data_IF_631667299458
#
_entry.id   IF_631667299458
#
_cell.length_a   1.000
_cell.length_b   1.000
_cell.length_c   1.000
_cell.angle_alpha   90.00
_cell.angle_beta   90.00
_cell.angle_gamma   90.00
#
_symmetry.space_group_name_H-M   'P 1'
#
loop_
_entity.id
_entity.type
_entity.pdbx_description
1 polymer ?
#
# COMPACT_ATOMS: atom_id res chain seq x y z
N UNK A 1 7.56 43.93 25.66
CA UNK A 1 7.69 43.35 27.01
C UNK A 1 8.54 41.21 26.17
N UNK A 2 9.30 41.43 26.44
CA UNK A 2 9.87 39.74 25.97
C UNK A 2 9.07 38.58 25.74
N UNK A 3 8.23 38.84 26.74
CA UNK A 3 7.02 37.64 26.45
C UNK A 3 5.79 37.71 25.33
N UNK A 4 5.85 39.27 24.37
CA UNK A 4 5.05 38.60 23.27
C UNK A 4 5.37 37.54 22.02
N UNK A 5 6.95 37.38 22.23
CA UNK A 5 7.42 36.70 21.03
C UNK A 5 7.26 35.11 21.43
N UNK A 6 6.76 34.79 22.41
CA UNK A 6 6.64 33.30 22.76
C UNK A 6 5.45 32.77 22.46
N UNK A 7 5.47 31.76 21.27
CA UNK A 7 4.24 31.27 20.76
C UNK A 7 3.60 29.73 21.40
N UNK A 8 2.76 29.85 21.92
CA UNK A 8 2.33 28.21 22.25
C UNK A 8 1.79 27.78 21.08
N UNK A 9 1.59 26.36 20.65
CA UNK A 9 1.14 26.27 19.23
C UNK A 9 0.40 24.72 19.25
N UNK A 10 -1.22 24.21 19.26
CA UNK A 10 -1.61 22.94 19.71
C UNK A 10 -1.09 22.04 18.58
N UNK A 11 -0.85 20.57 19.06
CA UNK A 11 -1.25 19.92 18.42
C UNK A 11 -1.46 18.49 19.12
N UNK A 12 -1.52 17.39 18.24
CA UNK A 12 -1.94 16.05 18.05
C UNK A 12 -0.81 15.10 17.16
N UNK A 13 -0.03 14.11 17.22
CA UNK A 13 -0.11 13.21 17.25
C UNK A 13 -1.44 11.98 16.89
N UNK A 14 -1.75 11.95 15.60
CA UNK A 14 -3.12 10.81 14.97
C UNK A 14 -2.99 10.06 14.43
N UNK A 15 -3.58 8.88 14.16
CA UNK A 15 -3.84 7.76 13.82
C UNK A 15 -4.52 8.31 12.50
N UNK A 16 -3.87 8.05 11.07
CA UNK A 16 -4.84 8.72 9.86
C UNK A 16 -5.39 7.77 9.07
N UNK A 17 -5.81 7.46 8.72
CA UNK A 17 -6.20 6.74 7.63
C UNK A 17 -6.59 7.06 6.11
N UNK A 18 -6.29 6.83 5.13
CA UNK A 18 -6.22 7.42 3.30
C UNK A 18 -7.60 6.25 3.31
N UNK A 19 -8.97 7.23 3.23
CA UNK A 19 -10.16 6.66 3.17
C UNK A 19 -10.55 7.31 1.51
N UNK A 20 -9.48 7.37 0.81
CA UNK A 20 -9.33 7.61 -0.93
C UNK A 20 -9.20 6.50 -1.41
N UNK A 21 -10.27 5.49 -1.33
CA UNK A 21 -9.73 4.09 -1.83
C UNK A 21 -10.70 4.40 -3.40
N UNK A 22 -9.14 3.37 -4.63
CA UNK A 22 -9.19 3.39 -5.40
C UNK A 22 -9.85 2.05 -5.81
N UNK A 23 -10.90 1.28 -5.98
CA UNK A 23 -10.93 0.23 -6.60
C UNK A 23 -10.21 0.24 -7.80
N UNK A 24 -10.61 1.23 -8.77
CA UNK A 24 -9.92 0.64 -9.88
C UNK A 24 -8.85 2.34 -9.98
N UNK A 25 -7.77 2.29 -10.47
CA UNK A 25 -6.85 3.20 -11.08
C UNK A 25 -7.24 3.82 -12.73
N UNK A 26 -7.60 4.63 -12.80
CA UNK A 26 -7.33 5.43 -14.43
C UNK A 26 -8.71 4.78 -15.32
N UNK A 27 -9.87 4.54 -14.12
CA UNK A 27 -10.78 4.10 -14.90
C UNK A 27 -11.81 4.90 -15.77
N UNK A 28 -12.00 4.14 -17.24
CA UNK A 28 -12.66 4.65 -18.08
C UNK A 28 -14.17 4.08 -18.66
N UNK A 29 -15.11 4.72 -19.23
CA UNK A 29 -16.71 3.85 -19.15
C UNK A 29 -16.23 2.80 -20.02
N UNK A 30 -16.42 1.32 -19.27
CA UNK A 30 -16.44 0.22 -20.11
C UNK A 30 -17.56 -0.54 -19.06
N UNK A 31 -18.34 -1.92 -20.10
CA UNK A 31 -18.94 -2.94 -19.39
C UNK A 31 -17.46 -3.79 -18.80
N UNK A 32 -18.25 -4.89 -17.80
CA UNK A 32 -17.35 -5.84 -17.32
C UNK A 32 -17.46 -7.13 -18.23
N UNK A 33 -17.51 -6.95 -19.54
CA UNK A 33 -17.66 -7.62 -20.32
C UNK A 33 -16.24 -7.69 -21.45
N UNK A 34 -15.67 -6.23 -21.50
CA UNK A 34 -14.41 -6.16 -21.70
C UNK A 34 -13.82 -7.61 -21.59
N UNK A 35 -12.13 -7.28 -22.53
CA UNK A 35 -11.13 -8.34 -21.48
C UNK A 35 -10.20 -7.68 -20.48
N UNK A 36 -10.41 -8.52 -19.49
CA UNK A 36 -9.63 -8.03 -18.22
C UNK A 36 -7.92 -9.34 -18.00
N UNK A 37 -7.09 -9.01 -17.73
CA UNK A 37 -6.19 -9.84 -17.42
C UNK A 37 -6.09 -9.51 -16.17
N UNK A 38 -6.22 -10.73 -15.52
CA UNK A 38 -5.88 -11.33 -13.73
C UNK A 38 -4.49 -11.93 -13.48
N UNK A 39 -3.85 -11.34 -12.97
CA UNK A 39 -2.42 -11.50 -12.80
C UNK A 39 -1.88 -11.67 -11.27
N UNK A 40 -1.52 -12.54 -11.32
CA UNK A 40 -0.53 -12.62 -10.11
C UNK A 40 1.14 -13.16 -10.00
N UNK A 41 1.70 -12.69 -9.14
CA UNK A 41 3.51 -13.06 -8.94
C UNK A 41 3.78 -13.66 -7.97
N UNK A 42 5.06 -14.60 -7.93
CA UNK A 42 5.59 -15.03 -7.23
C UNK A 42 6.93 -14.29 -7.13
N UNK A 43 7.64 -13.80 -5.95
CA UNK A 43 9.22 -13.19 -5.71
C UNK A 43 10.02 -13.72 -4.90
N UNK A 44 10.90 -13.12 -4.85
CA UNK A 44 12.13 -13.29 -4.02
C UNK A 44 12.50 -12.68 -2.81
N UNK A 45 10.96 -11.60 -2.31
CA UNK A 45 10.32 -10.94 -1.72
C UNK A 45 9.57 -9.47 -1.49
N UNK A 46 9.73 -8.59 -0.87
CA UNK A 46 8.44 -7.83 -1.47
C UNK A 46 8.84 -6.59 -1.78
N UNK A 47 10.01 -6.17 -2.29
CA UNK A 47 10.59 -5.16 -2.96
C UNK A 47 10.83 -5.17 -4.39
N UNK A 48 9.98 -4.42 -5.34
CA UNK A 48 10.47 -4.66 -6.53
C UNK A 48 11.93 -4.11 -7.50
N UNK A 49 12.54 -3.11 -6.20
CA UNK A 49 13.86 -2.67 -6.63
C UNK A 49 14.57 -3.68 -6.31
N UNK A 50 14.58 -4.22 -4.89
CA UNK A 50 15.68 -5.27 -4.65
C UNK A 50 15.54 -6.42 -4.75
N UNK A 51 14.35 -7.40 -4.81
CA UNK A 51 13.40 -8.37 -4.94
C UNK A 51 13.22 -8.92 -6.91
N UNK A 52 13.70 -10.25 -7.35
CA UNK A 52 13.29 -10.76 -8.39
C UNK A 52 11.69 -11.39 -8.53
N UNK A 53 11.04 -11.53 -9.85
CA UNK A 53 9.90 -12.51 -9.88
C UNK A 53 10.74 -13.70 -10.21
N UNK A 54 10.08 -14.57 -9.95
CA UNK A 54 9.98 -15.94 -10.14
C UNK A 54 9.41 -16.56 -10.45
N UNK A 55 7.70 -16.38 -10.79
CA UNK A 55 6.96 -17.11 -11.85
C UNK A 55 5.97 -15.89 -11.60
N UNK A 56 5.17 -15.90 -12.96
CA UNK A 56 3.99 -14.98 -13.60
C UNK A 56 2.97 -16.10 -14.10
N UNK A 57 2.00 -15.43 -13.24
CA UNK A 57 0.27 -16.41 -13.39
C UNK A 57 -0.19 -15.33 -14.23
N UNK A 58 -1.05 -15.83 -15.02
CA UNK A 58 -2.15 -14.56 -15.61
C UNK A 58 -3.32 -15.73 -16.23
N UNK A 59 -4.61 -14.81 -16.20
CA UNK A 59 -5.86 -15.72 -16.69
C UNK A 59 -6.32 -14.42 -17.16
N UNK A 60 -7.07 -14.58 -18.81
CA UNK A 60 -7.70 -13.47 -19.38
C UNK A 60 -8.93 -14.08 -19.24
N UNK A 61 -10.04 -12.93 -19.26
CA UNK A 61 -11.23 -13.16 -18.77
C UNK A 61 -11.76 -11.90 -19.62
N UNK A 62 -13.26 -12.74 -20.52
CA UNK A 62 -13.50 -12.43 -21.55
C UNK A 62 -15.32 -13.04 -21.38
N UNK A 63 -15.96 -11.48 -21.68
CA UNK A 63 -17.19 -11.72 -21.62
C UNK A 63 -17.88 -13.05 -20.18
N UNK A 64 -17.37 -12.35 -19.33
CA UNK A 64 -17.73 -12.91 -18.16
C UNK A 64 -16.71 -14.85 -18.47
N UNK A 65 -15.94 -15.42 -18.89
CA UNK A 65 -15.08 -16.28 -19.05
C UNK A 65 -13.92 -16.20 -18.97
N UNK A 66 -12.82 -17.33 -18.44
CA UNK A 66 -11.87 -17.07 -18.87
C UNK A 66 -11.37 -18.13 -19.94
N UNK A 67 -10.79 -17.73 -21.18
CA UNK A 67 -10.61 -17.77 -22.40
C UNK A 67 -8.75 -17.87 -22.52
N UNK A 68 -8.51 -17.94 -21.83
CA UNK A 68 -6.61 -17.95 -22.28
C UNK A 68 -6.22 -18.10 -20.59
N UNK A 69 -4.81 -18.62 -20.47
CA UNK A 69 -3.99 -18.25 -19.20
C UNK A 69 -2.31 -18.38 -20.29
N UNK A 70 -1.60 -18.03 -18.82
CA UNK A 70 -0.67 -17.82 -19.10
C UNK A 70 0.60 -18.14 -17.78
N UNK A 71 1.58 -18.40 -17.79
CA UNK A 71 1.85 -19.22 -16.54
C UNK A 71 3.46 -19.27 -17.59
N UNK A 72 4.64 -18.82 -16.52
CA UNK A 72 5.88 -18.73 -16.78
C UNK A 72 6.81 -18.80 -15.14
N UNK A 73 8.00 -19.55 -15.29
CA UNK A 73 8.92 -19.20 -13.84
C UNK A 73 9.87 -18.13 -14.81
N UNK A 74 10.37 -17.65 -14.13
CA UNK A 74 11.43 -16.71 -14.04
C UNK A 74 12.68 -17.10 -13.10
N UNK A 75 13.76 -16.77 -13.86
CA UNK A 75 14.90 -17.22 -13.33
C UNK A 75 15.69 -15.70 -13.18
N UNK A 76 15.80 -15.73 -11.11
CA UNK A 76 15.78 -14.64 -10.76
C UNK A 76 17.63 -14.19 -11.08
N UNK A 77 18.24 -14.67 -11.30
CA UNK A 77 19.89 -15.28 -11.45
C UNK A 77 20.67 -14.96 -9.82
N UNK A 78 19.87 -14.85 -9.32
CA UNK A 78 20.10 -15.05 -7.39
C UNK A 78 19.25 -16.19 -7.10
N UNK A 79 19.94 -16.59 -5.53
CA UNK A 79 19.59 -17.83 -5.05
C UNK A 79 18.35 -17.12 -3.88
N UNK A 80 17.22 -18.31 -4.21
CA UNK A 80 15.87 -18.00 -3.72
C UNK A 80 15.92 -17.98 -2.48
N UNK A 81 15.39 -17.06 -1.29
CA UNK A 81 15.67 -17.06 0.00
C UNK A 81 14.84 -17.81 0.83
N UNK A 82 15.58 -18.83 1.61
CA UNK A 82 14.44 -19.94 2.18
C UNK A 82 13.15 -19.74 2.39
N UNK A 83 13.33 -19.12 3.37
CA UNK A 83 11.40 -18.21 3.55
C UNK A 83 10.82 -18.32 2.61
N UNK A 84 10.69 -17.65 1.73
CA UNK A 84 10.29 -17.87 0.52
C UNK A 84 10.25 -19.30 -0.19
N UNK A 85 11.05 -20.11 -0.70
CA UNK A 85 11.01 -21.37 -0.81
C UNK A 85 9.77 -22.09 -0.29
N UNK A 86 10.01 -21.91 0.87
CA UNK A 86 9.00 -22.22 2.42
C UNK A 86 7.36 -22.05 2.09
N UNK A 87 7.65 -20.71 1.52
CA UNK A 87 6.44 -19.92 1.64
C UNK A 87 5.61 -20.21 0.05
N UNK A 88 6.57 -20.24 -1.10
CA UNK A 88 5.71 -20.77 -1.98
C UNK A 88 6.24 -22.03 -3.17
N UNK A 89 7.32 -22.78 -2.46
CA UNK A 89 7.60 -24.16 -3.15
C UNK A 89 8.70 -23.71 -3.67
N UNK A 90 8.32 -22.66 -4.84
CA UNK A 90 9.64 -23.09 -5.52
C UNK A 90 10.90 -22.98 -5.41
N UNK A 91 12.20 -23.58 -5.92
CA UNK A 91 13.14 -23.98 -5.35
C UNK A 91 14.20 -23.24 -6.63
N UNK A 92 15.17 -23.26 -5.92
CA UNK A 92 16.47 -22.85 -6.92
C UNK A 92 16.74 -23.80 -8.45
N UNK A 93 16.11 -25.50 -8.01
CA UNK A 93 16.63 -25.87 -9.17
C UNK A 93 14.76 -25.79 -9.90
N UNK A 94 14.20 -25.50 -9.19
CA UNK A 94 12.94 -25.08 -9.79
C UNK A 94 13.28 -24.51 -11.28
N UNK A 95 13.88 -23.06 -11.11
CA UNK A 95 14.29 -21.76 -11.72
C UNK A 95 15.16 -21.66 -12.68
N UNK A 96 16.39 -22.71 -12.14
CA UNK A 96 17.71 -22.46 -12.71
C UNK A 96 17.91 -22.75 -14.43
N UNK A 97 16.51 -23.57 -15.45
CA UNK A 97 16.79 -23.93 -16.41
C UNK A 97 15.39 -22.69 -17.39
N UNK A 98 14.85 -21.62 -15.82
CA UNK A 98 13.98 -21.16 -17.06
C UNK A 98 14.33 -19.65 -17.36
N UNK A 99 13.64 -19.05 -18.42
CA UNK A 99 13.79 -18.03 -18.82
C UNK A 99 14.34 -16.58 -17.83
N UNK A 100 15.20 -16.00 -17.87
CA UNK A 100 15.26 -14.34 -17.18
C UNK A 100 13.78 -13.58 -17.37
N UNK A 101 13.89 -12.85 -16.63
CA UNK A 101 12.49 -11.65 -16.28
C UNK A 101 12.44 -11.06 -17.93
N UNK A 102 14.01 -10.39 -18.89
CA UNK A 102 14.09 -9.91 -19.86
C UNK A 102 13.28 -10.76 -20.89
N UNK A 103 13.23 -12.07 -21.12
CA UNK A 103 12.64 -12.90 -21.99
C UNK A 103 11.23 -13.47 -21.71
N UNK A 104 10.82 -13.11 -20.54
CA UNK A 104 9.44 -13.33 -20.19
C UNK A 104 8.58 -12.33 -20.43
N UNK A 105 8.84 -10.95 -19.95
CA UNK A 105 8.17 -9.96 -19.75
C UNK A 105 7.34 -9.88 -20.98
N UNK A 106 8.13 -9.71 -22.67
CA UNK A 106 7.49 -9.58 -23.36
C UNK A 106 6.67 -10.58 -23.97
N UNK A 107 6.56 -11.68 -23.39
CA UNK A 107 5.53 -12.56 -23.68
C UNK A 107 4.61 -11.87 -23.04
N UNK A 108 4.50 -11.51 -21.73
CA UNK A 108 3.31 -11.85 -20.85
C UNK A 108 2.68 -9.75 -20.80
N UNK A 109 3.80 -9.11 -21.33
CA UNK A 109 3.29 -8.10 -22.37
C UNK A 109 1.99 -8.28 -23.06
N UNK A 110 2.75 -9.25 -24.60
CA UNK A 110 1.80 -9.72 -25.32
C UNK A 110 0.97 -10.52 -25.00
N UNK A 111 0.58 -11.03 -23.98
CA UNK A 111 -0.86 -11.37 -23.36
C UNK A 111 -1.78 -10.78 -22.65
N UNK A 112 -1.05 -9.40 -22.11
CA UNK A 112 -1.91 -8.31 -21.57
C UNK A 112 -2.68 -7.43 -22.64
N UNK A 113 -2.39 -7.35 -23.60
CA UNK A 113 -2.68 -6.66 -24.98
C UNK A 113 -3.91 -6.49 -24.98
N UNK A 114 -4.57 -4.75 -24.78
CA UNK A 114 -5.73 -4.61 -24.78
C UNK A 114 -6.64 -5.14 -23.69
N UNK A 115 -6.30 -5.37 -22.38
CA UNK A 115 -6.91 -5.66 -21.23
C UNK A 115 -6.57 -4.95 -20.28
N UNK A 116 -8.00 -4.85 -18.91
CA UNK A 116 -7.80 -3.91 -17.70
C UNK A 116 -7.07 -5.10 -16.93
N UNK A 117 -6.16 -4.58 -16.29
CA UNK A 117 -5.22 -5.45 -15.16
C UNK A 117 -6.00 -5.35 -13.97
N UNK A 118 -5.93 -6.77 -13.25
CA UNK A 118 -6.97 -6.84 -12.16
C UNK A 118 -5.47 -7.52 -11.43
N UNK A 119 -5.56 -7.39 -9.85
CA UNK A 119 -4.70 -8.91 -9.53
C UNK A 119 -5.11 -8.44 -7.47
N UNK A 120 -4.60 -9.24 -6.60
CA UNK A 120 -5.65 -9.33 -5.44
C UNK A 120 -4.71 -8.38 -4.40
N UNK A 121 -4.89 -7.42 -4.25
CA UNK A 121 -3.73 -6.24 -4.23
C UNK A 121 -2.64 -5.83 -4.67
N UNK A 122 -3.12 -5.01 -5.98
CA UNK A 122 -2.58 -4.99 -7.15
C UNK A 122 -1.57 -3.94 -7.15
N UNK A 123 -0.98 -3.41 -6.20
CA UNK A 123 0.25 -2.32 -6.29
C UNK A 123 1.31 -3.23 -6.02
N UNK A 124 1.19 -4.72 -5.14
CA UNK A 124 2.42 -5.08 -5.16
C UNK A 124 2.77 -5.67 -6.40
N UNK A 125 1.73 -5.77 -6.99
CA UNK A 125 2.14 -6.98 -8.49
C UNK A 125 2.43 -6.11 -9.62
N UNK A 126 1.64 -4.68 -9.52
CA UNK A 126 2.00 -3.82 -10.48
C UNK A 126 3.83 -3.13 -10.27
N UNK A 127 3.75 -3.00 -8.81
CA UNK A 127 5.21 -2.42 -8.74
C UNK A 127 6.29 -3.58 -9.41
N UNK A 128 6.50 -4.87 -9.53
CA UNK A 128 6.73 -5.53 -9.83
C UNK A 128 7.27 -5.43 -11.33
N UNK A 129 6.08 -5.53 -12.27
CA UNK A 129 5.99 -5.02 -13.58
C UNK A 129 6.34 -3.92 -14.17
N UNK A 130 6.03 -2.66 -13.24
CA UNK A 130 5.99 -1.58 -13.81
C UNK A 130 7.89 -1.42 -13.74
N UNK A 131 8.42 -1.93 -12.70
CA UNK A 131 9.96 -1.54 -12.33
C UNK A 131 10.61 -3.09 -13.22
N UNK A 132 10.32 -3.76 -14.04
CA UNK A 132 11.22 -4.68 -14.74
C UNK A 132 11.06 -4.23 -16.41
N UNK A 133 9.42 -3.42 -16.66
CA UNK A 133 9.19 -2.85 -17.91
C UNK A 133 10.34 -1.28 -18.20
N UNK A 134 10.62 -0.90 -17.09
CA UNK A 134 11.34 0.39 -17.31
C UNK A 134 13.05 -0.26 -17.12
N UNK A 135 13.44 -1.29 -16.14
CA UNK A 135 14.98 -1.48 -16.14
C UNK A 135 14.49 -2.46 -18.18
N UNK A 136 13.96 -3.04 -18.74
CA UNK A 136 14.31 -3.38 -19.75
C UNK A 136 13.76 -2.87 -20.79
N UNK A 137 13.27 -1.10 -21.23
CA UNK A 137 13.52 -0.18 -21.52
C UNK A 137 11.81 -0.93 -22.34
N UNK A 138 10.77 -1.13 -21.75
CA UNK A 138 9.05 -1.71 -22.43
C UNK A 138 8.75 -0.81 -22.28
N UNK A 139 7.58 -0.75 -22.62
CA UNK A 139 6.31 -0.14 -22.54
C UNK A 139 5.34 -0.90 -21.27
N UNK A 140 4.70 0.05 -20.18
CA UNK A 140 4.06 -0.60 -19.07
C UNK A 140 2.46 -1.19 -20.00
N UNK A 141 2.06 -1.90 -19.44
CA UNK A 141 0.52 -2.68 -20.15
C UNK A 141 -0.40 -1.66 -19.56
N UNK A 142 -1.66 -1.62 -19.67
CA UNK A 142 -2.70 -0.85 -19.37
C UNK A 142 -2.57 0.27 -17.83
N UNK A 143 -2.64 1.25 -18.07
CA UNK A 143 -2.68 2.18 -16.86
C UNK A 143 -4.04 1.69 -16.10
N UNK A 144 -5.17 0.88 -16.78
CA UNK A 144 -6.22 0.62 -15.69
C UNK A 144 -6.17 -0.79 -15.04
N UNK A 145 -5.83 -0.34 -13.71
CA UNK A 145 -5.52 -1.65 -13.07
C UNK A 145 -6.96 -1.71 -11.57
N UNK A 146 -7.58 -2.49 -11.42
CA UNK A 146 -8.53 -2.83 -10.70
C UNK A 146 -7.86 -4.06 -9.44
N UNK A 147 -8.29 -3.68 -7.99
CA UNK A 147 -7.81 -4.29 -7.23
C UNK A 147 -8.96 -5.39 -6.45
N UNK A 148 -8.82 -5.94 -6.48
CA UNK A 148 -9.40 -7.27 -5.68
C UNK A 148 -9.97 -7.44 -4.43
N UNK A 149 -8.80 -6.78 -3.62
CA UNK A 149 -8.91 -6.26 -1.81
C UNK A 149 -9.67 -5.15 -1.58
N UNK A 150 -9.29 -4.39 -2.62
CA UNK A 150 -10.28 -2.96 -2.40
C UNK A 150 -12.08 -3.53 -2.60
N UNK A 151 -11.98 -3.79 -3.52
CA UNK A 151 -13.48 -4.39 -4.20
C UNK A 151 -14.15 -5.10 -2.68
N UNK A 152 -13.42 -6.27 -2.30
CA UNK A 152 -13.71 -7.05 -1.21
C UNK A 152 -14.30 -6.53 0.05
N UNK A 153 -13.27 -5.52 0.11
CA UNK A 153 -13.61 -4.47 1.37
C UNK A 153 -15.22 -4.06 1.31
N UNK A 154 -15.25 -3.54 0.07
CA UNK A 154 -16.66 -2.65 -0.56
C UNK A 154 -17.89 -3.93 -0.07
N UNK A 155 -17.62 -4.83 -0.67
CA UNK A 155 -18.28 -6.11 -1.31
C UNK A 155 -18.93 -7.31 -0.17
N UNK A 156 -17.94 -7.77 1.18
CA UNK A 156 -17.73 -8.55 1.79
C UNK A 156 -17.63 -7.60 3.13
N UNK A 157 -18.14 -6.71 3.75
CA UNK A 157 -18.07 -6.10 4.81
C UNK A 157 -17.62 -6.42 6.49
N UNK A 158 -18.36 -8.02 6.04
CA UNK A 158 -18.38 -9.07 7.12
C UNK A 158 -17.22 -9.64 7.73
N UNK A 159 -16.60 -9.53 6.38
CA UNK A 159 -14.86 -10.17 6.85
C UNK A 159 -13.78 -9.40 7.53
N UNK A 160 -13.27 -9.51 8.38
CA UNK A 160 -12.29 -9.39 9.20
C UNK A 160 -10.63 -9.47 8.36
N UNK A 161 -10.67 -9.67 7.47
CA UNK A 161 -9.30 -10.40 6.94
C UNK A 161 -9.57 -10.26 5.28
N UNK A 162 -8.81 -9.89 4.49
CA UNK A 162 -9.27 -9.81 2.90
C UNK A 162 -8.14 -10.55 1.94
N UNK A 163 -7.15 -11.44 2.99
CA UNK A 163 -6.28 -12.24 1.87
C UNK A 163 -7.08 -13.06 0.87
N UNK A 164 -6.25 -13.86 0.10
CA UNK A 164 -6.99 -14.37 -1.48
C UNK A 164 -7.79 -15.42 -0.65
N UNK A 165 -7.00 -16.51 0.32
CA UNK A 165 -7.85 -17.71 0.60
C UNK A 165 -9.23 -17.13 1.88
N UNK A 166 -9.29 -16.40 2.33
CA UNK A 166 -10.32 -15.94 3.06
C UNK A 166 -11.55 -15.53 2.42
N UNK A 167 -10.79 -14.64 1.36
CA UNK A 167 -12.14 -14.34 0.06
C UNK A 167 -12.58 -15.42 -0.47
N UNK A 168 -12.30 -16.36 -1.20
CA UNK A 168 -12.24 -17.11 -1.82
C UNK A 168 -13.36 -18.22 -0.97
N UNK A 169 -12.94 -18.40 0.82
CA UNK A 169 -13.84 -18.95 1.25
C UNK A 169 -14.78 -18.63 1.84
N UNK A 170 -15.37 -17.50 1.47
CA UNK A 170 -16.57 -16.74 1.94
C UNK A 170 -17.49 -16.76 0.64
N UNK A 171 -16.61 -16.64 -0.55
CA UNK A 171 -17.37 -16.93 -1.93
C UNK A 171 -17.50 -18.30 -2.53
N UNK A 172 -16.93 -19.14 -1.11
CA UNK A 172 -17.18 -20.66 -1.87
C UNK A 172 -16.52 -21.20 -2.62
N UNK A 173 -15.13 -20.12 -2.78
CA UNK A 173 -14.20 -21.10 -4.43
C UNK A 173 -13.04 -21.55 -3.95
N UNK A 174 -12.96 -22.70 -4.53
CA UNK A 174 -11.95 -23.32 -4.53
C UNK A 174 -10.77 -23.58 -4.34
N UNK A 175 -9.21 -23.12 -3.38
CA UNK A 175 -8.03 -22.97 -4.32
C UNK A 175 -7.76 -24.35 -4.51
N UNK A 176 -7.01 -24.75 -5.56
CA UNK A 176 -6.38 -25.60 -6.26
C UNK A 176 -4.88 -25.98 -5.24
N UNK A 177 -4.19 -25.17 -5.45
CA UNK A 177 -2.73 -25.40 -5.14
C UNK A 177 -2.26 -23.89 -4.65
N UNK A 178 -2.12 -23.30 -3.41
CA UNK A 178 -2.24 -21.91 -3.12
C UNK A 178 -0.57 -21.77 -3.10
N UNK A 179 -0.01 -20.73 -3.38
CA UNK A 179 1.40 -20.43 -3.81
C UNK A 179 1.97 -20.66 -5.32
N UNK A 180 1.14 -20.97 -6.14
CA UNK A 180 1.36 -21.02 -7.56
C UNK A 180 0.76 -20.09 -8.20
N UNK A 181 1.35 -19.10 -9.17
CA UNK A 181 1.13 -17.53 -9.33
C UNK A 181 0.00 -18.19 -10.34
N UNK A 182 0.03 -19.26 -11.19
CA UNK A 182 -1.58 -19.39 -11.92
C UNK A 182 -2.02 -19.47 -11.26
N UNK A 183 -2.30 -20.50 -10.12
CA UNK A 183 -3.75 -21.01 -9.81
C UNK A 183 -4.11 -19.74 -8.90
N UNK A 184 -3.14 -19.09 -8.23
CA UNK A 184 -3.97 -17.60 -7.48
C UNK A 184 -4.61 -16.73 -8.35
N UNK A 185 -4.01 -16.52 -9.53
CA UNK A 185 -4.48 -15.35 -10.94
C UNK A 185 -5.87 -16.31 -11.16
N UNK A 186 -6.01 -17.51 -11.21
CA UNK A 186 -7.35 -18.38 -11.41
C UNK A 186 -8.64 -17.62 -10.56
N UNK A 187 -7.79 -18.27 -9.33
CA UNK A 187 -8.76 -17.95 -7.86
C UNK A 187 -9.10 -16.50 -8.20
N UNK A 188 -8.50 -15.11 -8.02
CA UNK A 188 -8.47 -14.12 -8.11
C UNK A 188 -9.58 -13.80 -9.52
N UNK A 189 -9.52 -14.35 -10.44
CA UNK A 189 -10.40 -14.51 -11.43
C UNK A 189 -12.14 -14.88 -11.15
N UNK A 190 -11.75 -16.07 -10.69
CA UNK A 190 -13.21 -16.55 -10.26
C UNK A 190 -13.75 -15.17 -9.21
N UNK A 191 -13.38 -14.78 -8.13
CA UNK A 191 -13.42 -14.06 -7.02
C UNK A 191 -14.18 -12.74 -8.06
N UNK A 192 -13.08 -12.89 -9.01
CA UNK A 192 -13.50 -10.96 -9.59
C UNK A 192 -14.83 -11.14 -10.62
N UNK A 193 -15.21 -12.81 -11.03
CA UNK A 193 -16.74 -13.05 -11.57
C UNK A 193 -17.59 -13.36 -10.62
N UNK A 194 -17.59 -13.61 -9.88
CA UNK A 194 -18.56 -13.39 -8.41
C UNK A 194 -18.70 -12.19 -7.71
N UNK A 195 -17.75 -11.21 -7.73
CA UNK A 195 -17.79 -9.80 -7.21
C UNK A 195 -18.67 -9.18 -8.56
N UNK A 196 -18.26 -8.95 -10.06
CA UNK A 196 -19.32 -8.69 -11.43
C UNK A 196 -21.08 -9.15 -11.05
N UNK A 197 -21.04 -10.59 -10.16
CA UNK A 197 -22.37 -10.95 -10.21
C UNK A 197 -23.10 -10.04 -8.59
N UNK A 198 -22.30 -9.85 -7.85
CA UNK A 198 -23.17 -9.03 -6.94
C UNK A 198 -22.82 -7.32 -7.26
N UNK A 199 -22.04 -7.16 -7.97
CA UNK A 199 -22.29 -5.81 -8.45
C UNK A 199 -23.43 -6.14 -9.41
N UNK A 200 -23.49 -6.41 -10.60
CA UNK A 200 -24.94 -6.78 -11.40
C UNK A 200 -25.91 -6.71 -10.39
N UNK A 201 -26.53 -7.22 -9.67
CA UNK A 201 -27.78 -6.92 -8.88
C UNK A 201 -27.94 -5.74 -7.45
N UNK A 202 -26.43 -5.08 -7.79
CA UNK A 202 -26.77 -3.71 -7.33
C UNK A 202 -26.52 -2.48 -8.40
N UNK A 203 -27.09 -2.96 -9.76
CA UNK A 203 -27.26 -2.26 -11.25
C UNK A 203 -25.66 -1.18 -11.37
N UNK A 204 -25.08 -1.96 -10.79
CA UNK A 204 -23.41 -1.33 -11.11
C UNK A 204 -22.71 -2.13 -12.35
N UNK A 205 -22.59 -1.51 -13.60
CA UNK A 205 -22.27 -1.96 -14.65
C UNK A 205 -21.39 -1.85 -15.52
N UNK A 206 -20.82 -0.54 -15.14
CA UNK A 206 -19.48 0.13 -15.94
C UNK A 206 -18.50 0.41 -14.78
N UNK A 207 -17.46 -0.04 -15.14
CA UNK A 207 -16.25 0.26 -14.45
C UNK A 207 -15.85 1.64 -13.43
N UNK A 208 -16.38 2.52 -14.56
CA UNK A 208 -16.29 3.64 -13.65
C UNK A 208 -17.41 3.66 -12.12
N UNK A 209 -18.24 3.63 -12.14
CA UNK A 209 -19.23 3.11 -10.98
C UNK A 209 -18.61 2.55 -9.57
N UNK A 210 -16.99 2.20 -10.20
CA UNK A 210 -16.62 1.09 -8.79
C UNK A 210 -16.25 1.96 -7.43
N UNK A 211 -15.49 2.62 -7.97
CA UNK A 211 -14.56 3.82 -7.25
C UNK A 211 -15.84 4.86 -5.95
N UNK A 212 -17.23 4.99 -6.72
CA UNK A 212 -18.19 5.78 -6.36
C UNK A 212 -19.16 4.45 -5.10
N UNK A 213 -18.83 2.98 -4.87
CA UNK A 213 -18.99 2.74 -3.98
C UNK A 213 -18.08 2.69 -3.06
N UNK A 214 -16.33 3.03 -2.92
CA UNK A 214 -16.24 3.81 -1.42
C UNK A 214 -16.32 5.26 -0.64
N UNK A 215 -17.83 4.66 -0.04
CA UNK A 215 -17.64 6.13 0.82
C UNK A 215 -17.31 5.48 1.79
N UNK A 216 -16.69 6.56 2.82
CA UNK A 216 -15.74 6.15 3.85
C UNK A 216 -17.16 6.35 4.86
N UNK A 217 -17.64 5.04 5.29
CA UNK A 217 -18.58 4.63 6.33
C UNK A 217 -17.28 4.49 7.54
N UNK A 218 -17.92 4.54 8.63
CA UNK A 218 -17.17 4.41 10.28
C UNK A 218 -16.15 2.40 10.32
N UNK A 219 -17.11 1.99 9.23
CA UNK A 219 -16.90 0.29 9.14
C UNK A 219 -15.84 0.43 8.58
N UNK A 220 -15.72 0.68 7.64
CA UNK A 220 -14.70 0.55 6.10
C UNK A 220 -13.66 1.54 6.84
N UNK A 221 -13.49 2.29 7.51
CA UNK A 221 -12.42 3.10 7.90
C UNK A 221 -11.75 2.29 9.29
N UNK A 222 -12.53 1.83 9.93
CA UNK A 222 -12.43 0.28 10.89
C UNK A 222 -11.34 -0.96 10.34
N UNK A 223 -11.27 -0.95 9.14
CA UNK A 223 -10.77 -2.06 8.52
C UNK A 223 -8.72 -1.39 7.92
N UNK A 224 -9.39 -0.23 7.57
CA UNK A 224 -7.69 0.33 6.59
C UNK A 224 -7.14 0.32 7.80
N UNK A 225 -5.82 0.13 6.93
CA UNK A 225 -4.21 0.90 8.14
C UNK A 225 -4.35 2.25 8.49
N UNK A 226 -3.55 2.34 9.25
CA UNK A 226 -3.67 3.60 10.37
C UNK A 226 -2.14 3.68 9.80
N UNK A 227 -1.45 5.27 9.62
CA UNK A 227 -0.22 6.21 9.71
C UNK A 227 -0.45 7.09 10.78
N UNK A 228 0.94 7.40 11.60
CA UNK A 228 0.99 8.15 12.46
C UNK A 228 0.88 9.72 11.24
N UNK A 229 0.53 10.72 11.86
CA UNK A 229 0.68 11.95 11.27
C UNK A 229 0.34 12.81 12.21
N UNK A 230 0.65 14.18 11.82
CA UNK A 230 1.02 15.52 13.10
C UNK A 230 -0.11 16.79 12.45
N UNK A 231 -0.93 17.06 13.30
CA UNK A 231 -1.82 18.20 12.77
C UNK A 231 -1.50 19.36 14.31
N UNK A 232 -1.54 20.91 13.48
CA UNK A 232 -1.02 21.67 14.38
C UNK A 232 -1.52 22.67 14.30
N UNK A 233 -2.43 23.10 15.02
CA UNK A 233 -3.68 24.58 14.88
C UNK A 233 -2.87 26.04 14.45
N UNK A 234 -2.65 26.33 13.61
CA UNK A 234 -2.09 27.95 13.01
C UNK A 234 -2.65 28.74 13.86
N UNK A 235 -4.14 28.66 14.21
CA UNK A 235 -4.85 29.58 14.39
C UNK A 235 -6.12 29.15 15.41
N UNK A 236 -6.82 30.11 15.99
CA UNK A 236 -8.19 29.57 16.53
C UNK A 236 -9.19 28.80 16.05
N UNK A 237 -8.94 29.34 14.16
CA UNK A 237 -10.02 28.17 13.63
C UNK A 237 -9.40 26.84 13.64
N UNK A 238 -8.37 26.76 13.44
CA UNK A 238 -7.07 25.23 13.34
C UNK A 238 -7.51 24.92 14.62
N UNK A 239 -7.41 25.66 15.84
CA UNK A 239 -7.76 24.53 17.11
C UNK A 239 -9.18 24.34 17.27
N UNK A 240 -10.14 25.34 16.73
CA UNK A 240 -11.64 24.38 16.83
C UNK A 240 -11.71 23.21 15.45
N UNK A 241 -10.94 23.19 14.61
CA UNK A 241 -10.73 22.01 13.80
C UNK A 241 -10.15 20.55 14.55
N UNK A 242 -9.10 21.15 15.13
CA UNK A 242 -8.46 20.39 15.48
C UNK A 242 -8.86 19.17 16.43
N UNK A 243 -9.91 20.03 17.43
CA UNK A 243 -11.01 19.56 18.52
C UNK A 243 -12.16 18.66 17.88
N UNK A 244 -12.43 19.41 16.59
CA UNK A 244 -13.44 18.46 15.91
C UNK A 244 -13.29 17.39 15.22
N UNK A 245 -11.97 17.50 15.38
CA UNK A 245 -10.81 15.87 14.67
C UNK A 245 -11.11 14.71 15.42
N UNK A 246 -10.69 15.22 16.71
CA UNK A 246 -10.38 14.51 17.92
C UNK A 246 -11.37 14.30 18.33
N UNK A 247 -12.51 14.85 18.43
CA UNK A 247 -13.77 14.21 19.00
C UNK A 247 -14.58 12.94 18.04
N UNK A 248 -14.31 13.46 16.77
CA UNK A 248 -15.00 12.57 15.80
C UNK A 248 -14.04 11.40 15.54
N UNK A 249 -12.71 11.35 15.98
CA UNK A 249 -11.93 10.16 15.90
C UNK A 249 -12.13 9.51 17.05
N UNK A 250 -12.73 9.73 18.20
CA UNK A 250 -12.98 8.89 19.13
C UNK A 250 -14.53 8.77 19.56
N UNK A 251 -15.31 9.60 18.57
CA UNK A 251 -17.01 9.48 18.22
C UNK A 251 -17.53 8.28 17.57
N UNK A 252 -16.48 8.57 16.11
CA UNK A 252 -17.52 7.93 15.27
C UNK A 252 -16.66 7.09 14.87
N UNK A 253 -15.62 7.34 14.79
CA UNK A 253 -14.30 6.53 13.79
C UNK A 253 -13.20 5.87 14.64
N UNK A 254 -13.51 5.52 16.13
CA UNK A 254 -12.63 5.00 17.00
C UNK A 254 -12.91 2.88 16.72
N UNK A 255 -11.72 2.79 16.16
CA UNK A 255 -11.96 0.96 16.70
C UNK A 255 -10.52 0.60 16.90
N UNK A 256 -10.22 0.05 17.64
CA UNK A 256 -9.08 -0.16 18.76
C UNK A 256 -8.15 1.13 19.23
N UNK A 257 -8.50 2.24 18.34
CA UNK A 257 -7.57 3.51 18.61
C UNK A 257 -8.45 4.32 17.70
N UNK A 258 -8.28 5.59 17.70
CA UNK A 258 -8.93 7.14 17.50
C UNK A 258 -8.25 6.83 16.06
N UNK A 259 -9.20 6.85 15.07
CA UNK A 259 -9.01 7.32 13.83
C UNK A 259 -9.43 8.18 12.81
N UNK A 260 -8.16 8.80 12.51
CA UNK A 260 -8.99 10.31 11.59
C UNK A 260 -8.97 10.14 10.30
N UNK A 261 -9.61 10.12 9.58
CA UNK A 261 -9.69 9.92 7.69
C UNK A 261 -9.43 10.98 7.16
N UNK A 262 -8.34 10.72 6.20
CA UNK A 262 -8.14 11.71 5.32
C UNK A 262 -9.10 13.12 4.71
N UNK A 263 -10.18 12.65 4.32
CA UNK A 263 -11.32 13.22 3.76
C UNK A 263 -11.97 14.33 4.43
N UNK A 264 -11.63 13.65 6.02
CA UNK A 264 -12.45 14.86 7.73
C UNK A 264 -11.28 15.71 7.65
N UNK A 265 -10.10 15.08 7.85
CA UNK A 265 -9.25 16.54 7.51
C UNK A 265 -8.77 17.59 6.54
N UNK A 266 -9.19 17.32 5.39
CA UNK A 266 -9.74 17.62 4.18
C UNK A 266 -10.76 19.13 4.36
N UNK A 267 -12.21 18.41 4.82
CA UNK A 267 -13.07 18.73 5.04
C UNK A 267 -12.91 20.14 6.24
N UNK A 268 -12.04 19.41 6.90
CA UNK A 268 -11.51 20.62 8.65
C UNK A 268 -10.24 21.14 8.38
N UNK A 269 -9.57 21.60 7.39
CA UNK A 269 -8.10 21.85 7.03
C UNK A 269 -8.03 23.39 7.27
N UNK A 270 -8.98 24.13 7.08
CA UNK A 270 -8.64 25.51 7.37
C UNK A 270 -8.13 25.98 8.72
N UNK A 271 -7.15 26.21 9.01
CA UNK A 271 -6.28 26.95 9.91
C UNK A 271 -5.42 25.77 10.74
N UNK A 272 -5.09 24.56 10.23
CA UNK A 272 -4.36 23.50 10.57
C UNK A 272 -2.78 23.56 9.17
N UNK A 273 -2.27 22.82 10.26
CA UNK A 273 -0.86 22.50 9.54
C UNK A 273 -0.63 20.96 9.96
N UNK A 274 -0.64 20.10 8.69
CA UNK A 274 -0.37 18.55 8.65
C UNK A 274 1.32 18.40 7.91
N UNK A 275 2.10 17.32 9.19
CA UNK A 275 3.10 16.74 9.03
C UNK A 275 2.95 15.26 8.87
N UNK A 276 4.19 14.64 8.21
CA UNK A 276 3.97 13.31 7.53
C UNK A 276 4.46 12.82 8.72
N UNK A 277 5.05 13.32 10.13
CA UNK A 277 5.56 12.28 11.14
C UNK A 277 6.59 11.14 10.69
N UNK A 278 6.88 10.48 11.81
CA UNK A 278 7.60 9.30 11.87
C UNK A 278 7.77 8.46 11.02
N UNK A 279 8.12 7.00 11.50
CA UNK A 279 8.75 6.26 10.41
C UNK A 279 7.29 4.90 10.34
N UNK A 280 6.36 5.70 11.26
CA UNK A 280 4.94 4.58 11.08
C UNK A 280 3.99 5.75 10.19
N UNK A 281 4.52 6.81 10.04
CA UNK A 281 3.54 7.86 8.82
C UNK A 281 3.54 7.18 7.77
N UNK A 282 2.78 7.94 6.63
CA UNK A 282 2.28 7.30 5.34
C UNK A 282 3.85 7.32 4.33
N UNK A 283 4.36 8.32 4.41
CA UNK A 283 5.43 8.77 3.29
C UNK A 283 6.30 7.92 3.52
N UNK A 284 6.64 7.85 5.19
CA UNK A 284 7.88 6.61 5.31
C UNK A 284 7.54 5.36 4.82
N UNK A 285 6.73 4.68 5.52
CA UNK A 285 5.99 3.43 4.79
C UNK A 285 6.40 3.07 3.16
N UNK A 286 5.98 4.56 2.86
CA UNK A 286 5.47 4.39 1.15
C UNK A 286 6.87 4.28 0.83
N UNK A 287 7.94 5.33 0.77
CA UNK A 287 9.25 5.09 0.91
C UNK A 287 10.16 3.66 0.59
N UNK A 288 9.44 3.02 2.41
CA UNK A 288 10.36 1.75 2.44
C UNK A 288 9.63 1.15 1.81
N UNK A 289 8.37 0.82 1.09
CA UNK A 289 7.71 -0.27 0.42
C UNK A 289 7.59 0.16 -1.23
N UNK A 290 8.81 1.03 -1.65
CA UNK A 290 8.94 1.16 -3.19
C UNK A 290 7.98 1.30 -3.78
N UNK A 291 7.24 2.13 -3.29
CA UNK A 291 5.90 2.85 -4.03
C UNK A 291 6.15 3.67 -5.22
N UNK A 292 5.27 3.83 -6.13
CA UNK A 292 5.45 4.87 -7.26
C UNK A 292 5.52 6.02 -7.38
N UNK A 293 6.46 6.40 -7.54
CA UNK A 293 6.64 8.08 -7.87
C UNK A 293 5.39 8.85 -7.92
N UNK A 294 4.60 8.15 -8.56
CA UNK A 294 2.98 9.14 -8.38
C UNK A 294 2.48 9.07 -7.10
N UNK A 295 1.99 7.67 -6.62
CA UNK A 295 1.59 7.85 -5.40
C UNK A 295 2.33 7.81 -4.30
N UNK A 296 3.89 8.58 -4.18
CA UNK A 296 4.45 9.27 -3.66
C UNK A 296 4.61 10.82 -3.75
N UNK A 297 4.08 11.03 -4.58
CA UNK A 297 3.79 12.50 -4.87
C UNK A 297 2.25 13.12 -4.70
N UNK A 298 1.19 12.06 -4.93
CA UNK A 298 -0.06 12.13 -4.01
C UNK A 298 0.37 12.10 -2.32
N UNK A 299 0.87 10.66 -2.18
CA UNK A 299 1.17 10.91 -0.48
C UNK A 299 1.70 12.84 0.10
N UNK A 300 2.65 13.26 -0.32
CA UNK A 300 3.27 14.61 -0.16
C UNK A 300 2.30 15.52 -0.53
N UNK A 301 1.89 15.78 -1.76
CA UNK A 301 0.56 16.83 -1.82
C UNK A 301 -0.19 16.80 -0.79
N UNK A 302 -0.69 15.80 0.42
CA UNK A 302 -1.55 16.01 1.19
C UNK A 302 -0.85 16.74 2.45
N UNK A 303 0.81 16.39 2.39
CA UNK A 303 1.08 17.26 3.55
C UNK A 303 1.88 18.54 3.67
N UNK A 304 1.56 19.56 4.89
CA UNK A 304 1.85 20.49 4.32
C UNK A 304 3.63 20.74 4.75
N UNK A 305 4.56 19.72 5.35
CA UNK A 305 5.72 19.36 5.44
C UNK A 305 5.88 17.89 5.78
N UNK A 306 7.40 17.81 5.60
CA UNK A 306 7.53 16.32 5.57
C UNK A 306 8.44 16.41 6.93
N UNK A 307 8.59 15.22 7.39
CA UNK A 307 9.42 15.24 8.67
C UNK A 307 10.77 14.11 8.42
N UNK A 308 12.13 14.55 9.05
CA UNK A 308 13.03 13.54 9.24
C UNK A 308 13.76 13.75 10.88
N UNK A 309 13.98 12.67 11.55
CA UNK A 309 14.24 12.02 12.39
C UNK A 309 15.94 11.47 12.57
N UNK A 310 16.22 11.26 13.84
CA UNK A 310 17.50 10.78 14.03
C UNK A 310 17.39 9.46 13.63
N UNK A 311 18.38 8.76 12.64
CA UNK A 311 18.83 7.67 12.60
C UNK A 311 18.48 6.61 13.82
N UNK A 312 19.29 6.52 14.21
CA UNK A 312 18.92 5.95 15.76
C UNK A 312 17.40 5.53 16.15
N UNK A 313 16.00 6.14 15.47
CA UNK A 313 15.09 5.96 16.21
C UNK A 313 14.70 4.69 15.12
N UNK A 314 15.04 4.53 14.36
CA UNK A 314 15.16 3.68 12.85
C UNK A 314 15.63 2.80 12.76
N UNK A 315 16.99 2.54 14.23
CA UNK A 315 17.67 1.02 14.28
C UNK A 315 17.55 0.20 13.95
N UNK A 316 16.21 -0.30 14.65
CA UNK A 316 15.37 -1.31 14.53
C UNK A 316 14.82 -2.42 13.51
N UNK A 317 14.78 -1.72 12.09
CA UNK A 317 14.99 -2.01 10.97
C UNK A 317 16.04 -2.07 10.55
N UNK A 318 17.19 -2.30 11.09
CA UNK A 318 18.42 -3.12 10.41
C UNK A 318 18.09 -4.68 11.07
N UNK A 319 17.49 -4.85 12.09
CA UNK A 319 17.48 -6.54 12.64
C UNK A 319 16.00 -6.92 12.35
N UNK A 320 15.55 -6.40 11.33
CA UNK A 320 14.07 -6.81 10.87
C UNK A 320 13.73 -7.43 9.24
N UNK A 321 13.68 -8.61 9.09
CA UNK A 321 13.01 -9.28 7.77
C UNK A 321 12.50 -9.08 7.13
N UNK A 322 11.77 -7.58 7.73
CA UNK A 322 10.51 -7.04 6.88
C UNK A 322 11.33 -5.90 6.26
N UNK A 323 12.53 -5.71 6.09
CA UNK A 323 13.47 -3.89 5.69
C UNK A 323 14.53 -4.48 5.14
N UNK A 324 14.97 -4.61 4.20
CA UNK A 324 16.34 -4.40 3.24
C UNK A 324 17.10 -3.55 3.23
N UNK A 325 17.16 -2.97 4.71
CA UNK A 325 18.31 -1.94 5.40
C UNK A 325 19.35 -2.89 6.40
N UNK A 326 20.68 -2.80 5.73
CA UNK A 326 21.56 -3.57 5.97
C UNK A 326 22.60 -2.93 6.80
N UNK A 327 22.10 -1.20 6.78
CA UNK A 327 23.48 -0.81 7.68
C UNK A 327 22.99 0.90 7.79
N UNK A 328 23.51 1.54 9.02
CA UNK A 328 22.80 2.97 9.35
C UNK A 328 23.18 3.84 8.53
N UNK A 329 23.89 3.71 6.94
CA UNK A 329 24.01 4.63 5.85
C UNK A 329 22.75 4.68 5.12
N UNK A 330 21.89 3.24 4.79
CA UNK A 330 20.58 2.89 4.18
C UNK A 330 19.43 3.96 5.00
N UNK A 331 19.18 3.80 6.22
CA UNK A 331 18.41 4.92 7.01
C UNK A 331 19.01 6.40 6.72
N UNK A 332 20.31 6.74 6.48
CA UNK A 332 20.52 7.95 6.27
C UNK A 332 20.02 8.40 4.57
N UNK A 333 20.19 7.47 4.13
CA UNK A 333 19.49 7.27 2.33
C UNK A 333 18.16 7.90 2.45
N UNK A 334 17.53 6.90 3.48
CA UNK A 334 15.33 8.02 3.16
C UNK A 334 15.99 8.77 3.91
N UNK A 335 16.44 9.31 4.89
CA UNK A 335 16.57 11.04 5.40
C UNK A 335 17.00 12.12 4.52
N UNK A 336 17.81 11.74 3.34
CA UNK A 336 17.99 12.34 2.18
C UNK A 336 17.51 12.73 1.37
N UNK A 337 16.67 10.94 0.92
CA UNK A 337 15.49 10.70 0.09
C UNK A 337 14.18 12.33 0.36
N UNK A 338 13.81 12.03 1.76
CA UNK A 338 13.30 12.96 1.88
C UNK A 338 13.12 14.44 2.35
N UNK A 339 14.00 15.14 2.18
CA UNK A 339 14.56 15.98 1.62
C UNK A 339 14.55 16.60 0.62
N UNK A 340 15.37 15.70 -0.73
CA UNK A 340 15.01 16.05 -1.79
C UNK A 340 13.69 15.94 -2.35
N UNK A 341 13.01 15.38 -1.73
CA UNK A 341 11.56 15.32 -2.08
C UNK A 341 10.89 16.46 -1.69
N UNK A 342 11.17 16.89 -0.40
CA UNK A 342 10.87 18.47 -0.21
C UNK A 342 11.18 19.48 -0.87
N UNK A 343 12.70 19.68 -1.29
CA UNK A 343 12.43 20.17 -2.23
C UNK A 343 12.20 20.33 -3.89
N UNK A 344 11.99 19.39 -4.29
CA UNK A 344 11.28 19.00 -5.49
C UNK A 344 9.95 19.22 -5.24
N UNK A 345 8.78 18.83 -4.41
CA UNK A 345 8.07 19.37 -3.64
C UNK A 345 7.48 20.57 -3.53
N UNK A 346 8.88 21.24 -3.00
CA UNK A 346 8.39 22.66 -2.34
C UNK A 346 7.98 22.96 -1.04
N UNK A 347 8.02 21.58 -0.24
CA UNK A 347 7.59 21.50 1.02
C UNK A 347 8.43 21.57 1.82
N UNK A 348 8.48 22.35 2.92
CA UNK A 348 9.37 21.93 3.94
C UNK A 348 9.55 21.15 4.84
N UNK A 349 10.90 20.98 5.37
CA UNK A 349 11.47 19.41 5.84
C UNK A 349 11.31 20.00 7.52
N UNK A 350 11.19 19.56 8.26
CA UNK A 350 11.33 19.68 9.54
C UNK A 350 12.12 18.33 10.26
N UNK A 351 13.17 18.63 10.97
CA UNK A 351 14.16 17.48 12.07
C UNK A 351 13.40 17.89 13.38
N UNK A 352 12.80 16.24 13.33
CA UNK A 352 12.05 16.12 14.95
C UNK A 352 13.08 15.11 15.73
N UNK A 353 12.64 15.01 16.99
CA UNK A 353 13.58 13.96 17.45
C UNK A 353 12.87 12.89 17.96
N UNK A 354 11.03 12.82 17.46
CA UNK A 354 10.19 11.68 18.42
C UNK A 354 10.55 11.42 19.85
N UNK A 355 10.69 12.35 21.00
CA UNK A 355 11.43 12.05 21.97
C UNK A 355 10.08 11.30 22.86
N UNK A 356 10.33 10.34 23.67
CA UNK A 356 9.74 8.98 24.33
C UNK A 356 10.12 9.13 26.01
N UNK A 357 10.81 9.88 25.80
CA UNK A 357 11.20 10.36 27.78
C UNK A 357 11.82 11.37 27.54
N UNK A 358 12.24 11.68 28.85
CA UNK A 358 12.82 12.76 29.11
C UNK A 358 14.13 13.10 29.63
N UNK A 359 14.52 12.03 30.24
CA UNK A 359 15.94 12.11 30.83
C UNK A 359 16.72 11.17 30.44
N UNK A 360 17.61 10.54 29.73
CA UNK A 360 18.87 9.54 28.85
C UNK A 360 18.74 8.46 29.63
N UNK A 361 18.28 8.47 31.00
CA UNK A 361 18.70 7.63 31.96
C UNK A 361 17.22 6.74 31.76
N UNK A 362 16.30 7.10 31.56
CA UNK A 362 14.54 6.85 31.69
C UNK A 362 14.19 5.89 30.09
N UNK A 363 15.61 5.66 29.25
CA UNK A 363 15.61 4.75 28.16
C UNK A 363 15.32 3.37 28.56
N UNK A 364 16.23 2.14 29.87
CA UNK A 364 15.83 1.62 29.97
C UNK A 364 14.10 1.32 30.32
N UNK A 365 13.69 2.40 30.73
CA UNK A 365 11.83 2.00 31.09
C UNK A 365 11.23 1.52 29.87
N UNK A 366 11.37 2.27 29.10
CA UNK A 366 11.02 2.37 27.57
C UNK A 366 11.19 1.20 27.05
N UNK A 367 12.94 1.04 27.02
CA UNK A 367 12.67 -0.48 26.44
C UNK A 367 12.25 -1.41 27.34
N UNK A 368 12.35 -2.01 28.89
CA UNK A 368 11.56 -2.88 29.12
C UNK A 368 10.27 -2.92 28.65
N UNK A 369 9.25 -1.39 28.91
CA UNK A 369 8.31 -1.73 28.11
C UNK A 369 7.78 -1.80 26.64
N UNK A 370 8.65 -1.51 25.52
CA UNK A 370 8.64 -1.85 24.39
C UNK A 370 9.22 -3.29 24.03
N UNK A 371 9.59 -4.48 25.33
CA UNK A 371 10.09 -5.98 25.04
C UNK A 371 8.66 -6.51 25.52
N UNK A 372 8.31 -6.26 26.55
CA UNK A 372 6.73 -6.53 27.01
C UNK A 372 5.71 -5.90 25.73
N UNK A 373 5.84 -5.72 24.98
CA UNK A 373 4.69 -5.38 24.03
C UNK A 373 5.51 -6.18 22.49
N UNK A 374 6.77 -6.83 22.83
CA UNK A 374 6.85 -7.63 21.68
C UNK A 374 7.97 -7.16 20.43
N UNK A 375 8.20 -5.66 20.95
CA UNK A 375 9.35 -4.85 20.04
C UNK A 375 10.70 -4.91 20.49
#
# INVERSE_FOLDING_TARGET
DPKEDFKVIYGVEGYFVDDHISIVKNPFSCSFQETFIVFDLETTGFSSKKNNIIEIGAVKIKNGTIIDRFSSYVNPKEPIPFHIEKLTGIKDDTVAFSKPIEEVLPGFLDFCQDGIMVAHNSDFDMSFILHNCSKCGLAPPSSTVLDTVALARVLLPQLKKFKLDAVAKELHIQLANHHRAVDDAECTALIFLKFIELLSEQSITNLMQLNSLCEATPDLIGKLPTYHGIILAKNDIGRVNLYTLISKSHLEYFHKRPRIPKSLIEKHREGLIIGSACEAGELFRALTSDKPEEEIARIIDFYDYLEIQPVGNNEFMLRSDRYAYETMDDLRAINSHIVKLGETFQKPVVATCDVHFLNPEDEIYRRIIMTGKGF
#
